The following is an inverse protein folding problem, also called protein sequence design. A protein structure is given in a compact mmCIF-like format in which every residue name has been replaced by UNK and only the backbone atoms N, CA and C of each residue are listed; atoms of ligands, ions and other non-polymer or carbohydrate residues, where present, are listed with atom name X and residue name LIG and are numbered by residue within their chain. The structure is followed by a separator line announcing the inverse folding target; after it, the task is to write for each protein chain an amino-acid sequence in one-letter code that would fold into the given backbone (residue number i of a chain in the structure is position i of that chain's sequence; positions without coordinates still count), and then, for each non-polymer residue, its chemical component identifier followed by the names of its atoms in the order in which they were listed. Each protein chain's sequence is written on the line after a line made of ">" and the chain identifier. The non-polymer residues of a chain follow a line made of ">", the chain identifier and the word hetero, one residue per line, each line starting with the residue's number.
data_IF_251751883530
#
_entry.id   IF_251751883530
#
_cell.length_a   1.000
_cell.length_b   1.000
_cell.length_c   1.000
_cell.angle_alpha   90.00
_cell.angle_beta   90.00
_cell.angle_gamma   90.00
#
_symmetry.space_group_name_H-M   'P 1'
#
loop_
_entity.id
_entity.type
_entity.pdbx_description
1 polymer ?
#
# COMPACT_ATOMS: atom_id res chain seq x y z
N UNK A 1 -18.62 7.00 -3.77
CA UNK A 1 -18.83 7.20 -5.12
C UNK A 1 -18.58 5.88 -5.90
N UNK A 2 -17.59 5.04 -5.54
CA UNK A 2 -16.68 4.19 -6.74
C UNK A 2 -17.55 2.77 -6.34
N UNK A 3 -18.44 2.75 -5.49
CA UNK A 3 -19.39 1.55 -5.34
C UNK A 3 -20.55 1.41 -5.52
N UNK A 4 -21.09 0.43 -6.48
CA UNK A 4 -22.39 0.28 -7.42
C UNK A 4 -22.74 -1.20 -7.44
N UNK A 5 -23.35 -1.71 -6.54
CA UNK A 5 -23.39 -3.45 -6.14
C UNK A 5 -24.67 -3.52 -6.85
N UNK A 6 -26.11 -2.76 -7.35
CA UNK A 6 -26.56 -3.63 -7.87
C UNK A 6 -26.51 -4.07 -9.03
N UNK A 7 -25.75 -4.16 -10.12
CA UNK A 7 -25.53 -4.86 -10.89
C UNK A 7 -25.35 -6.09 -10.46
N UNK A 8 -23.88 -6.39 -9.90
CA UNK A 8 -23.41 -7.60 -9.02
C UNK A 8 -25.13 -8.60 -7.78
N UNK A 9 -25.76 -7.87 -7.44
CA UNK A 9 -26.52 -7.97 -6.63
C UNK A 9 -27.64 -9.05 -7.66
N UNK A 10 -27.56 -8.35 -8.82
CA UNK A 10 -28.83 -8.86 -9.62
C UNK A 10 -28.30 -10.20 -10.41
N UNK A 11 -26.52 -10.37 -10.46
CA UNK A 11 -26.41 -11.26 -11.16
C UNK A 11 -26.23 -12.60 -9.83
N UNK A 12 -26.01 -12.01 -8.55
CA UNK A 12 -25.80 -12.90 -7.81
C UNK A 12 -27.04 -13.69 -6.92
N UNK A 13 -28.14 -12.71 -7.28
CA UNK A 13 -29.43 -13.19 -6.63
C UNK A 13 -30.96 -13.07 -7.32
N UNK A 14 -31.45 -13.85 -8.03
CA UNK A 14 -32.78 -14.01 -8.70
C UNK A 14 -33.58 -13.06 -7.87
N UNK A 15 -33.57 -12.88 -6.64
CA UNK A 15 -34.96 -12.53 -5.92
C UNK A 15 -34.48 -11.26 -5.05
N UNK A 16 -35.08 -9.87 -6.00
CA UNK A 16 -34.76 -8.52 -5.51
C UNK A 16 -35.31 -8.41 -3.91
N UNK A 17 -36.26 -9.41 -3.57
CA UNK A 17 -37.01 -8.96 -2.20
C UNK A 17 -36.34 -9.76 -1.10
N UNK A 18 -35.67 -10.73 -1.54
CA UNK A 18 -34.46 -11.44 -0.29
C UNK A 18 -33.67 -10.34 -0.33
N UNK A 19 -33.09 -9.92 -1.32
CA UNK A 19 -31.62 -8.89 -1.27
C UNK A 19 -31.97 -7.67 -0.53
N UNK A 20 -33.28 -7.03 -0.62
CA UNK A 20 -33.70 -5.92 0.34
C UNK A 20 -33.51 -6.41 1.82
N UNK A 21 -33.81 -7.50 2.09
CA UNK A 21 -34.79 -8.05 3.16
C UNK A 21 -33.69 -8.46 3.84
N UNK A 22 -32.41 -9.10 3.46
CA UNK A 22 -31.36 -9.92 3.78
C UNK A 22 -29.92 -9.46 3.48
N UNK A 23 -29.80 -8.86 2.82
CA UNK A 23 -28.62 -8.06 2.23
C UNK A 23 -28.98 -7.01 3.00
N UNK A 24 -28.16 -6.73 3.81
CA UNK A 24 -28.09 -5.16 4.66
C UNK A 24 -26.50 -4.33 4.22
N UNK A 25 -25.84 -4.81 3.61
CA UNK A 25 -24.61 -4.09 3.49
C UNK A 25 -24.51 -4.72 1.84
N UNK A 26 -25.14 -4.15 0.96
CA UNK A 26 -24.31 -5.07 -0.26
C UNK A 26 -23.14 -3.86 -0.78
N UNK A 27 -23.05 -2.92 -0.79
CA UNK A 27 -21.40 -2.47 -0.75
C UNK A 27 -20.32 -3.31 -0.30
N UNK A 28 -20.26 -3.63 1.60
CA UNK A 28 -19.91 -4.59 1.74
C UNK A 28 -19.24 -5.70 1.52
N UNK A 29 -20.61 -6.60 0.70
CA UNK A 29 -20.35 -7.79 0.34
C UNK A 29 -19.53 -7.72 -1.41
N UNK A 30 -20.42 -6.29 -2.13
CA UNK A 30 -18.95 -6.36 -3.26
C UNK A 30 -17.70 -6.34 -2.81
N UNK A 31 -17.32 -5.36 -1.63
CA UNK A 31 -15.99 -5.04 -1.29
C UNK A 31 -15.49 -6.57 -1.02
N UNK A 32 -15.85 -7.67 -0.60
CA UNK A 32 -15.71 -8.78 0.58
C UNK A 32 -15.59 -9.89 -0.46
N UNK A 33 -16.24 -9.71 -1.32
CA UNK A 33 -16.07 -10.71 -3.00
C UNK A 33 -14.93 -9.99 -4.04
N UNK A 34 -14.56 -8.70 -4.11
CA UNK A 34 -13.44 -8.25 -4.81
C UNK A 34 -11.93 -8.47 -4.23
N UNK A 35 -11.54 -8.83 -2.54
CA UNK A 35 -11.08 -9.28 -2.14
C UNK A 35 -10.70 -10.79 -2.20
N UNK A 36 -11.77 -11.44 -1.97
CA UNK A 36 -11.95 -12.94 -2.51
C UNK A 36 -11.16 -12.94 -4.04
N UNK A 37 -11.68 -12.31 -4.64
CA UNK A 37 -11.25 -12.40 -5.93
C UNK A 37 -9.73 -12.39 -6.24
N UNK A 38 -9.21 -10.60 -5.68
CA UNK A 38 -7.69 -10.97 -5.91
C UNK A 38 -6.59 -11.75 -4.95
N UNK A 39 -7.56 -12.72 -3.94
CA UNK A 39 -6.70 -13.54 -3.31
C UNK A 39 -6.49 -14.49 -3.97
N UNK A 40 -7.83 -15.05 -4.23
CA UNK A 40 -7.94 -16.38 -5.67
C UNK A 40 -7.05 -16.62 -6.63
N UNK A 41 -6.66 -15.65 -6.86
CA UNK A 41 -5.64 -15.77 -8.12
C UNK A 41 -4.27 -16.22 -7.66
N UNK A 42 -3.89 -16.18 -6.16
CA UNK A 42 -3.00 -16.56 -5.21
C UNK A 42 -2.81 -18.04 -5.29
N UNK A 43 -3.95 -18.59 -5.32
CA UNK A 43 -4.09 -19.30 -4.28
C UNK A 43 -4.20 -20.87 -5.71
N UNK A 44 -3.43 -22.06 -5.29
CA UNK A 44 -3.96 -23.07 -6.21
C UNK A 44 -5.52 -23.69 -5.52
N UNK A 45 -6.29 -24.09 -7.05
CA UNK A 45 -7.81 -24.82 -6.72
C UNK A 45 -8.72 -23.91 -6.56
N UNK A 46 -8.49 -22.55 -6.54
CA UNK A 46 -9.23 -22.14 -5.77
C UNK A 46 -10.32 -21.35 -7.10
N UNK A 47 -11.63 -21.12 -7.07
CA UNK A 47 -12.48 -20.28 -8.10
C UNK A 47 -12.00 -19.35 -8.88
N UNK A 48 -12.25 -19.60 -10.09
CA UNK A 48 -12.13 -17.93 -10.93
C UNK A 48 -13.56 -17.48 -10.70
N UNK A 49 -13.24 -16.09 -9.86
CA UNK A 49 -14.26 -14.97 -9.48
C UNK A 49 -14.33 -14.02 -10.22
N UNK A 50 -13.03 -13.93 -11.77
CA UNK A 50 -13.34 -12.83 -12.71
C UNK A 50 -14.55 -12.53 -13.33
N UNK A 51 -15.43 -13.50 -13.44
CA UNK A 51 -16.55 -13.53 -14.13
C UNK A 51 -17.60 -12.70 -13.44
N UNK A 52 -17.48 -12.52 -12.34
CA UNK A 52 -18.47 -11.53 -11.05
C UNK A 52 -18.28 -9.94 -11.73
N UNK A 53 -16.81 -9.43 -11.74
CA UNK A 53 -16.88 -8.48 -11.90
C UNK A 53 -16.42 -7.82 -12.83
N UNK A 54 -16.68 -6.46 -13.85
CA UNK A 54 -16.52 -5.76 -14.92
C UNK A 54 -14.84 -5.14 -14.76
N UNK A 55 -14.66 -4.91 -15.80
CA UNK A 55 -12.72 -3.94 -15.35
C UNK A 55 -13.06 -2.80 -14.71
N UNK A 56 -13.84 -2.03 -15.02
CA UNK A 56 -14.61 -0.80 -14.73
C UNK A 56 -15.01 -0.93 -12.90
N UNK A 57 -15.77 -2.21 -12.98
CA UNK A 57 -16.09 -2.40 -10.78
C UNK A 57 -14.76 -2.80 -9.95
N UNK A 58 -13.72 -3.42 -11.23
CA UNK A 58 -12.63 -3.74 -10.58
C UNK A 58 -11.62 -2.54 -10.16
N UNK A 59 -11.47 -1.49 -11.42
CA UNK A 59 -10.97 -0.19 -10.79
C UNK A 59 -11.36 0.60 -10.30
N UNK A 60 -13.10 1.01 -9.98
CA UNK A 60 -13.73 1.69 -9.12
C UNK A 60 -13.11 0.95 -7.30
N UNK A 61 -13.35 -0.04 -7.45
CA UNK A 61 -12.86 -1.02 -6.12
C UNK A 61 -11.65 -0.93 -5.70
N UNK A 62 -10.80 -1.19 -6.46
CA UNK A 62 -9.40 -0.17 -6.21
C UNK A 62 -9.30 0.83 -5.75
N UNK A 63 -9.71 2.01 -6.36
CA UNK A 63 -9.92 3.33 -6.33
C UNK A 63 -10.06 3.77 -4.86
N UNK A 64 -11.48 3.03 -4.52
CA UNK A 64 -12.02 2.95 -3.27
C UNK A 64 -10.71 2.10 -2.35
N UNK A 65 -9.93 1.45 -2.49
CA UNK A 65 -9.20 0.61 -1.69
C UNK A 65 -7.77 1.98 -1.64
N UNK A 66 -7.30 2.31 -2.35
CA UNK A 66 -6.31 2.99 -2.54
C UNK A 66 -6.79 4.27 -1.75
N UNK A 67 -8.18 5.10 -2.00
CA UNK A 67 -8.02 6.31 -1.45
C UNK A 67 -8.11 5.98 0.56
N UNK A 68 -8.47 4.51 0.68
CA UNK A 68 -8.53 4.13 2.00
C UNK A 68 -7.59 4.67 2.66
N UNK A 69 -6.04 3.59 2.04
CA UNK A 69 -5.12 4.00 2.37
C UNK A 69 -4.44 4.86 2.32
N UNK A 70 -4.50 6.27 1.26
CA UNK A 70 -3.75 7.32 1.26
C UNK A 70 -4.71 8.38 2.55
N UNK A 71 -5.90 7.67 2.92
CA UNK A 71 -6.73 8.96 3.73
C UNK A 71 -5.65 8.13 5.17
N UNK A 72 -5.54 6.54 5.19
CA UNK A 72 -5.39 6.36 6.98
C UNK A 72 -3.73 6.28 6.81
N UNK A 73 -2.46 6.22 5.90
CA UNK A 73 -1.22 6.20 5.72
C UNK A 73 -0.34 7.15 4.74
N UNK A 74 -1.09 7.68 3.83
CA UNK A 74 -0.91 8.75 3.47
C UNK A 74 -0.71 10.35 3.84
N UNK A 75 -0.16 11.32 2.85
CA UNK A 75 0.11 12.89 3.08
C UNK A 75 -1.20 13.67 3.07
N UNK A 76 -2.67 12.44 3.18
CA UNK A 76 -3.94 13.21 3.06
C UNK A 76 -3.99 14.52 3.79
N UNK A 77 -4.87 15.77 3.30
CA UNK A 77 -5.21 16.86 4.28
C UNK A 77 -6.55 16.58 4.66
N UNK A 78 -7.19 15.36 4.42
CA UNK A 78 -8.48 15.31 5.07
C UNK A 78 -8.27 14.28 6.11
N UNK A 79 -7.26 13.72 6.33
CA UNK A 79 -6.61 13.26 7.84
C UNK A 79 -5.86 13.97 8.68
N UNK A 80 -5.71 15.44 8.26
CA UNK A 80 -4.77 16.40 8.85
C UNK A 80 -3.64 16.30 8.31
N UNK A 81 -3.09 15.24 7.28
CA UNK A 81 -1.96 14.94 6.99
C UNK A 81 -0.45 14.79 8.08
N UNK A 82 -0.95 13.69 8.96
CA UNK A 82 -0.44 13.59 10.28
C UNK A 82 0.09 11.82 10.34
N UNK A 83 -0.81 11.27 9.86
CA UNK A 83 -0.82 9.66 10.19
C UNK A 83 0.68 9.06 9.89
N UNK A 84 1.16 9.18 8.71
CA UNK A 84 2.09 9.09 8.49
C UNK A 84 3.43 9.33 9.84
N UNK A 85 3.22 10.44 10.02
CA UNK A 85 4.39 10.80 11.31
C UNK A 85 4.29 10.17 12.33
N UNK A 86 3.37 9.00 12.65
CA UNK A 86 3.80 7.76 13.44
C UNK A 86 4.98 6.85 13.26
N UNK A 87 5.32 7.29 12.27
CA UNK A 87 6.57 5.99 11.94
C UNK A 87 8.02 6.91 12.22
N UNK A 88 8.29 7.95 12.71
CA UNK A 88 9.11 9.09 13.11
C UNK A 88 9.44 8.03 14.15
N UNK A 89 9.30 7.07 14.98
CA UNK A 89 10.10 6.63 15.68
C UNK A 89 10.85 4.97 15.14
N UNK A 90 10.31 4.97 14.30
CA UNK A 90 11.21 3.96 13.10
C UNK A 90 11.72 4.44 12.54
N UNK A 91 11.88 5.42 12.09
CA UNK A 91 12.75 6.46 11.00
C UNK A 91 13.95 6.63 12.05
N UNK A 92 13.54 7.00 13.53
CA UNK A 92 14.46 7.38 13.98
C UNK A 92 15.42 6.80 14.64
N UNK A 93 15.02 5.08 15.21
CA UNK A 93 15.70 4.65 15.26
C UNK A 93 16.95 3.55 13.85
N UNK A 94 16.14 4.05 12.81
CA UNK A 94 17.32 3.15 11.36
C UNK A 94 18.39 4.59 11.79
N UNK A 95 17.87 5.82 11.72
CA UNK A 95 19.19 6.87 11.79
C UNK A 95 19.85 6.54 13.02
N UNK A 96 19.58 5.88 13.90
CA UNK A 96 20.29 6.10 15.09
C UNK A 96 21.45 4.87 14.99
N UNK A 97 20.41 3.83 14.66
CA UNK A 97 21.53 1.98 14.08
C UNK A 97 22.45 2.41 13.43
N UNK A 98 22.28 3.46 12.43
CA UNK A 98 23.43 3.67 10.85
C UNK A 98 24.51 4.87 12.07
N UNK A 99 24.04 5.34 12.18
CA UNK A 99 25.00 6.39 13.37
C UNK A 99 26.00 5.20 14.25
N UNK A 100 25.23 3.99 14.65
CA UNK A 100 26.03 3.40 15.45
C UNK A 100 26.95 2.50 14.72
N UNK A 101 26.63 2.31 13.81
CA UNK A 101 27.07 0.94 13.01
C UNK A 101 28.62 1.86 11.96
N UNK A 102 28.47 3.30 11.36
CA UNK A 102 29.51 4.21 11.29
C UNK A 102 30.04 4.32 12.13
N UNK A 103 30.02 4.53 13.33
CA UNK A 103 30.89 4.77 14.94
C UNK A 103 31.49 3.40 14.88
N UNK A 104 31.45 2.37 14.67
CA UNK A 104 32.10 1.04 14.91
C UNK A 104 32.45 0.80 13.93
N UNK A 105 32.65 1.26 12.53
CA UNK A 105 33.47 0.78 11.09
C UNK A 105 34.01 -0.47 10.74
N UNK A 106 32.74 -1.32 11.58
CA UNK A 106 32.19 -2.60 10.81
C UNK A 106 31.49 -2.54 9.96
N UNK A 107 31.83 -3.49 9.14
CA UNK A 107 30.41 -3.96 8.05
C UNK A 107 29.51 -4.55 9.07
N UNK A 108 28.34 -4.23 8.72
CA UNK A 108 27.09 -5.10 9.43
C UNK A 108 25.66 -4.78 8.41
N UNK A 109 24.62 -5.85 8.70
CA UNK A 109 23.31 -5.52 7.93
C UNK A 109 22.58 -6.15 8.87
N UNK A 110 21.50 -4.80 9.08
CA UNK A 110 20.35 -5.36 9.86
C UNK A 110 19.03 -5.37 9.03
N UNK A 111 18.48 -6.29 9.44
CA UNK A 111 17.45 -6.51 8.88
C UNK A 111 15.99 -6.22 9.90
N UNK A 112 14.59 -5.67 9.51
CA UNK A 112 13.82 -5.60 10.35
C UNK A 112 11.97 -6.02 9.44
N UNK A 113 11.55 -7.03 9.94
CA UNK A 113 10.47 -7.30 9.26
C UNK A 113 9.55 -6.96 10.15
N UNK A 114 7.98 -6.19 9.15
CA UNK A 114 6.85 -5.82 9.37
C UNK A 114 5.43 -5.79 8.39
N UNK A 115 4.69 -4.62 8.13
CA UNK A 115 3.66 -5.11 7.65
C UNK A 115 3.68 -3.89 6.93
N UNK A 116 3.11 -4.01 5.92
CA UNK A 116 2.50 -2.84 5.21
C UNK A 116 2.01 -1.82 5.64
N UNK A 117 1.51 -1.64 6.36
CA UNK A 117 0.99 -0.51 7.12
C UNK A 117 2.04 0.06 8.29
N UNK A 118 3.40 -0.56 8.15
CA UNK A 118 4.12 0.66 8.44
C UNK A 118 5.23 0.97 7.64
N UNK A 119 5.29 0.23 6.64
CA UNK A 119 5.85 0.32 5.01
C UNK A 119 5.62 1.53 4.38
N UNK A 120 4.21 1.35 4.27
CA UNK A 120 3.52 2.58 3.45
C UNK A 120 3.91 4.02 4.05
N UNK A 121 3.45 4.38 5.47
CA UNK A 121 3.93 5.30 6.22
C UNK A 121 5.20 6.13 6.12
N UNK A 122 5.90 5.21 6.51
CA UNK A 122 7.33 5.22 6.20
C UNK A 122 8.17 5.73 5.12
N UNK A 123 7.44 5.27 3.86
CA UNK A 123 7.77 5.67 2.77
C UNK A 123 7.85 6.85 2.31
N UNK A 124 6.08 7.30 2.70
CA UNK A 124 5.68 8.73 2.70
C UNK A 124 6.25 9.52 3.77
N UNK A 125 6.09 9.42 4.72
CA UNK A 125 7.74 10.27 5.95
C UNK A 125 9.24 10.16 4.89
N UNK A 126 9.11 9.56 4.56
CA UNK A 126 11.07 9.94 3.57
C UNK A 126 10.63 10.37 2.00
N UNK A 127 9.46 10.65 1.92
CA UNK A 127 9.30 11.33 0.53
C UNK A 127 9.75 10.90 -0.88
N UNK A 128 9.48 9.08 -0.45
CA UNK A 128 10.31 8.57 -2.04
C UNK A 128 8.97 8.83 -2.80
N UNK A 129 9.18 8.80 -3.84
CA UNK A 129 9.13 8.59 -5.34
C UNK A 129 7.60 9.69 -5.05
N UNK A 130 7.93 10.82 -4.81
CA UNK A 130 7.13 11.97 -4.25
C UNK A 130 5.69 11.18 -3.54
N UNK A 131 5.92 10.55 -3.00
CA UNK A 131 4.47 10.03 -1.82
C UNK A 131 4.00 10.87 -0.91
N UNK A 132 4.82 12.29 -0.41
CA UNK A 132 4.82 13.10 0.48
C UNK A 132 3.57 13.92 -0.28
N UNK A 133 3.39 14.15 -1.25
CA UNK A 133 2.39 14.92 -2.41
C UNK A 133 1.08 14.65 -2.06
N UNK A 134 0.79 16.05 -1.01
CA UNK A 134 -1.05 15.78 -0.12
C UNK A 134 -1.81 16.51 -1.54
N UNK A 135 -3.17 16.03 -1.79
CA UNK A 135 -4.18 16.26 -2.61
C UNK A 135 -5.39 16.04 -2.20
N UNK A 136 -6.15 16.74 -1.88
CA UNK A 136 -7.82 16.95 -1.66
C UNK A 136 -8.84 16.22 -2.58
N UNK A 137 -7.58 16.54 -3.95
CA UNK A 137 -9.12 15.64 -4.82
C UNK A 137 -8.36 14.22 -4.90
N UNK A 138 -9.81 13.70 -4.58
CA UNK A 138 -9.59 12.45 -4.69
C UNK A 138 -9.82 11.34 -5.86
N UNK A 139 -10.06 12.59 -7.07
CA UNK A 139 -9.62 11.71 -8.70
C UNK A 139 -8.07 11.81 -8.44
N UNK A 140 -7.73 12.57 -8.32
CA UNK A 140 -5.76 12.99 -8.75
C UNK A 140 -4.96 12.24 -7.60
N UNK A 141 -5.89 11.48 -7.04
CA UNK A 141 -5.20 10.52 -5.63
C UNK A 141 -4.08 9.46 -6.76
N UNK A 142 -5.35 8.47 -7.91
CA UNK A 142 -4.37 7.65 -7.99
C UNK A 142 -3.86 7.82 -9.35
N UNK A 143 -3.37 9.08 -9.63
CA UNK A 143 -2.38 9.40 -10.43
C UNK A 143 -0.45 9.69 -9.47
N UNK A 144 -0.93 9.85 -7.95
CA UNK A 144 0.29 9.95 -7.52
C UNK A 144 0.75 9.03 -6.13
N UNK A 145 -0.06 8.59 -5.63
CA UNK A 145 -0.61 7.83 -4.76
C UNK A 145 -1.09 5.83 -5.44
N UNK A 146 -0.52 5.08 -5.42
CA UNK A 146 -0.44 4.00 -6.24
C UNK A 146 -0.24 3.01 -4.56
N UNK A 147 -0.94 2.31 -4.15
CA UNK A 147 -0.65 1.29 -2.85
C UNK A 147 -0.19 -0.17 -3.84
N UNK A 148 -0.28 -0.27 -5.15
CA UNK A 148 0.53 -1.61 -5.76
C UNK A 148 1.53 -0.95 -6.03
N UNK A 149 2.12 -0.11 -6.17
CA UNK A 149 3.36 0.73 -6.45
C UNK A 149 4.18 1.23 -5.14
N UNK A 150 3.86 1.35 -4.04
CA UNK A 150 4.47 2.01 -3.13
C UNK A 150 4.94 0.37 -2.21
N UNK A 151 3.76 -0.74 -1.82
CA UNK A 151 3.66 -1.94 -1.21
C UNK A 151 3.18 -2.88 -1.83
N UNK A 152 4.12 -3.43 -2.66
CA UNK A 152 3.41 -4.74 -3.47
C UNK A 152 3.94 -5.43 -2.46
N UNK A 153 3.50 -6.95 -2.94
CA UNK A 153 4.30 -7.82 -2.48
C UNK A 153 5.60 -8.35 -1.80
N UNK A 154 6.20 -8.28 -1.13
CA UNK A 154 7.59 -8.64 -0.80
C UNK A 154 8.61 -7.00 -1.01
N UNK A 155 7.55 -5.85 -0.84
CA UNK A 155 7.66 -4.64 -0.71
C UNK A 155 9.00 -4.54 0.32
N UNK A 156 9.72 -3.78 0.10
CA UNK A 156 10.74 -3.52 1.12
C UNK A 156 11.92 -2.23 0.89
N UNK A 157 11.98 -1.48 2.20
CA UNK A 157 13.13 -0.41 2.00
C UNK A 157 14.62 -0.66 2.28
N UNK A 158 15.51 -0.52 1.38
CA UNK A 158 16.79 -0.04 1.94
C UNK A 158 17.32 1.30 2.06
N UNK A 159 18.41 1.57 3.02
CA UNK A 159 19.64 2.22 3.19
C UNK A 159 20.38 1.64 2.78
N UNK A 160 21.68 1.81 2.04
CA UNK A 160 22.76 0.97 1.47
C UNK A 160 23.65 2.28 1.80
N UNK A 161 24.82 2.08 2.86
CA UNK A 161 25.96 3.07 3.30
C UNK A 161 26.99 2.74 2.24
N UNK A 162 27.91 3.93 1.79
CA UNK A 162 29.20 3.44 1.21
C UNK A 162 29.68 4.29 1.38
N UNK A 163 31.07 3.90 1.71
CA UNK A 163 32.57 4.81 1.71
C UNK A 163 33.51 4.21 0.76
N UNK A 164 34.16 5.11 0.42
CA UNK A 164 35.28 5.09 -1.19
C UNK A 164 36.09 4.92 -0.26
N UNK A 165 36.97 4.92 0.44
CA UNK A 165 37.71 4.69 1.07
C UNK A 165 37.85 5.60 2.49
N UNK A 166 38.94 5.38 3.42
CA UNK A 166 38.66 5.31 4.47
C UNK A 166 39.01 6.38 5.02
N UNK A 167 38.13 7.33 5.89
CA UNK A 167 38.00 8.75 5.76
C UNK A 167 36.91 9.54 5.24
N UNK A 168 37.11 8.54 4.02
CA UNK A 168 35.90 9.82 3.31
C UNK A 168 34.10 9.82 3.69
N UNK A 169 33.60 10.78 2.92
CA UNK A 169 32.29 10.77 3.63
C UNK A 169 31.51 9.61 3.09
N UNK A 170 30.85 9.48 3.52
CA UNK A 170 29.07 8.46 3.91
C UNK A 170 28.43 8.68 2.45
N UNK A 171 28.24 7.85 1.71
CA UNK A 171 27.08 8.29 0.62
C UNK A 171 26.36 6.86 1.27
N UNK A 172 24.97 7.43 1.30
CA UNK A 172 23.86 6.79 1.55
C UNK A 172 22.84 6.48 0.00
N UNK A 173 22.28 5.29 -0.54
CA UNK A 173 21.65 4.88 -1.10
C UNK A 173 20.09 4.21 -0.81
N UNK A 174 19.24 5.18 -1.10
CA UNK A 174 17.88 4.55 -0.46
C UNK A 174 17.49 3.67 -1.85
N UNK A 175 17.24 2.50 -1.76
CA UNK A 175 16.09 1.67 -2.38
C UNK A 175 14.21 1.58 -2.04
N UNK A 176 13.75 1.78 -2.88
CA UNK A 176 12.28 1.44 -2.63
C UNK A 176 11.95 0.58 -3.90
N UNK A 177 12.39 -1.06 -3.03
CA UNK A 177 12.79 -2.31 -4.23
C UNK A 177 10.67 -2.79 -4.38
N UNK A 178 9.83 -2.42 -5.35
CA UNK A 178 8.55 -3.14 -5.49
C UNK A 178 9.01 -4.37 -6.24
N UNK A 179 9.86 -4.65 -6.76
CA UNK A 179 10.09 -6.16 -7.73
C UNK A 179 11.38 -5.51 -7.91
N UNK A 180 12.21 -6.73 -7.88
CA UNK A 180 13.33 -7.83 -7.98
C UNK A 180 12.44 -8.32 -8.99
N UNK A 181 12.88 -8.11 -10.13
CA UNK A 181 12.62 -8.56 -11.91
C UNK A 181 14.34 -9.39 -11.34
N UNK A 182 14.23 -10.84 -11.20
CA UNK A 182 14.79 -11.50 -11.78
C UNK A 182 14.52 -12.09 -12.88
N UNK A 183 15.17 -11.45 -14.05
CA UNK A 183 15.44 -11.82 -15.23
C UNK A 183 16.56 -12.62 -15.30
#
# INVERSE_FOLDING_TARGET
>A
VYVHPARLMKQLFTDSAYVRKYIKDASGLMADLFELHGISQSSYNQPDLSFLFTEQECYDLWQRNNFEWYYEKGASPLSDACMYKLERNLLKNFVETADTVIASKKKAVTLRYGHDTNLAPLAVLMGINRLSVSTPDWYQIADTYRTYRIIPMCGNIQLIFYRKHKGGDILVRLLSVSYTHLT
#
